data_IF_557156373149
#
_entry.id   IF_557156373149
#
_cell.length_a   1.000
_cell.length_b   1.000
_cell.length_c   1.000
_cell.angle_alpha   90.00
_cell.angle_beta   90.00
_cell.angle_gamma   90.00
#
_symmetry.space_group_name_H-M   'P 1'
#
loop_
_entity.id
_entity.type
_entity.pdbx_description
1 polymer ?
#
# COMPACT_ATOMS: atom_id res chain seq x y z
N UNK A 1 1.62 6.92 -6.90
CA UNK A 1 1.01 5.29 -7.15
C UNK A 1 -0.41 5.35 -6.97
N UNK A 2 -1.12 5.27 -7.83
CA UNK A 2 -2.78 4.87 -7.77
C UNK A 2 -3.09 3.87 -7.64
N UNK A 3 -4.00 3.17 -6.13
CA UNK A 3 -3.64 2.47 -5.72
C UNK A 3 -4.82 1.82 -6.75
N UNK A 4 -4.82 0.61 -7.16
CA UNK A 4 -6.17 -0.06 -8.23
C UNK A 4 -6.72 -1.40 -7.23
N UNK A 5 -6.28 -1.96 -6.12
CA UNK A 5 -6.76 -2.82 -5.39
C UNK A 5 -6.07 -3.23 -4.12
N UNK A 6 -6.96 -3.06 -2.97
CA UNK A 6 -6.31 -4.01 -1.90
C UNK A 6 -6.83 -5.27 -1.40
N UNK A 7 -6.11 -5.95 -0.79
CA UNK A 7 -6.56 -7.47 -0.30
C UNK A 7 -5.81 -7.80 0.88
N UNK A 8 -7.11 -7.66 1.32
CA UNK A 8 -5.97 -8.37 3.36
C UNK A 8 -6.27 -10.12 2.77
N UNK A 9 -4.79 -10.72 3.32
CA UNK A 9 -4.92 -12.17 3.49
C UNK A 9 -4.49 -12.09 4.88
N UNK A 10 -3.82 -13.75 5.63
CA UNK A 10 -3.78 -13.86 6.70
C UNK A 10 -2.36 -13.89 6.99
N UNK A 11 -2.12 -12.55 7.47
CA UNK A 11 -0.68 -11.87 7.69
C UNK A 11 -0.54 -10.81 6.90
N UNK A 12 -1.00 -10.29 6.11
CA UNK A 12 -0.19 -9.35 5.17
C UNK A 12 -1.58 -8.51 4.18
N UNK A 13 -1.94 -7.62 3.84
CA UNK A 13 -2.00 -6.52 2.67
C UNK A 13 -1.31 -6.66 1.41
N UNK A 14 -2.06 -7.40 0.55
CA UNK A 14 -1.94 -7.34 -0.96
C UNK A 14 -1.97 -6.34 -1.26
N UNK A 15 -1.03 -5.13 -2.14
CA UNK A 15 -1.25 -3.91 -2.60
C UNK A 15 -0.94 -4.11 -4.26
N UNK A 16 -2.14 -3.52 -4.99
CA UNK A 16 -1.74 -3.48 -6.25
C UNK A 16 -2.13 -1.47 -6.92
N UNK A 17 -1.00 -1.42 -7.28
CA UNK A 17 -0.91 0.04 -8.21
C UNK A 17 -0.86 -0.51 -9.94
N UNK A 18 -2.02 1.03 -10.22
CA UNK A 18 -1.94 0.86 -11.61
C UNK A 18 -0.56 0.85 -12.75
N UNK A 19 0.27 2.13 -11.94
CA UNK A 19 1.53 2.65 -12.61
C UNK A 19 2.31 1.13 -12.89
N UNK A 20 2.55 0.20 -11.99
CA UNK A 20 3.52 -0.89 -11.82
C UNK A 20 3.01 -2.11 -12.31
N UNK A 21 1.66 -2.25 -12.34
CA UNK A 21 1.00 -3.97 -12.42
C UNK A 21 2.14 -4.46 -11.67
N UNK A 22 2.05 -4.55 -10.34
CA UNK A 22 2.97 -5.34 -9.47
C UNK A 22 2.31 -5.02 -7.89
N UNK A 23 2.27 -6.60 -7.91
CA UNK A 23 1.79 -6.59 -5.98
C UNK A 23 2.77 -5.96 -5.74
N UNK A 24 1.98 -5.12 -4.21
CA UNK A 24 3.09 -5.01 -3.02
C UNK A 24 2.59 -5.50 -1.98
N UNK A 25 3.63 -5.34 -0.35
CA UNK A 25 2.99 -6.07 0.48
C UNK A 25 3.04 -5.45 1.81
N UNK A 26 2.53 -5.17 2.62
CA UNK A 26 1.87 -4.50 3.54
C UNK A 26 2.01 -5.29 4.75
N UNK A 27 3.17 -5.95 5.63
CA UNK A 27 3.12 -6.94 6.73
C UNK A 27 2.12 -6.58 8.01
N UNK A 28 1.76 -7.36 8.87
CA UNK A 28 1.08 -7.03 9.74
C UNK A 28 2.37 -6.47 11.32
N UNK A 29 3.43 -6.93 10.92
CA UNK A 29 4.54 -6.71 11.83
C UNK A 29 5.04 -5.16 11.41
N UNK A 30 4.14 -4.44 10.86
CA UNK A 30 4.35 -2.93 9.95
C UNK A 30 3.76 -2.12 11.18
N UNK A 31 4.95 -1.49 12.01
CA UNK A 31 3.85 -0.54 13.11
C UNK A 31 3.10 0.56 12.73
N UNK A 32 3.42 1.02 11.55
CA UNK A 32 2.07 1.36 10.83
C UNK A 32 0.84 0.61 9.92
N UNK A 33 1.01 -0.65 10.24
CA UNK A 33 0.00 -1.50 9.86
C UNK A 33 -1.84 -0.64 9.39
N UNK A 34 -2.20 -0.89 10.27
CA UNK A 34 -3.51 -0.43 10.35
C UNK A 34 -3.85 1.30 9.79
N UNK A 35 -2.92 2.18 10.07
CA UNK A 35 -2.94 2.94 9.28
C UNK A 35 -2.60 3.47 7.47
N UNK A 36 -1.71 2.62 7.70
CA UNK A 36 -1.31 2.60 6.22
C UNK A 36 -2.17 1.61 5.39
N UNK A 37 -3.05 0.36 5.64
CA UNK A 37 -4.47 0.23 5.70
C UNK A 37 -5.31 1.08 5.33
N UNK A 38 -5.91 1.37 6.11
CA UNK A 38 -6.75 2.89 6.04
C UNK A 38 -6.77 3.76 4.88
N UNK A 39 -5.03 4.06 5.23
CA UNK A 39 -4.84 4.98 3.69
C UNK A 39 -5.07 4.33 1.92
N UNK A 40 -5.01 3.30 2.45
CA UNK A 40 -4.76 2.67 0.55
C UNK A 40 -6.09 1.93 0.62
N UNK A 41 -6.94 1.96 1.72
CA UNK A 41 -8.25 1.66 1.35
C UNK A 41 -9.12 2.67 1.20
N UNK A 42 -8.89 4.03 1.69
CA UNK A 42 -9.61 5.39 0.95
C UNK A 42 -9.22 5.99 -0.01
N UNK A 43 -8.00 5.24 -0.47
CA UNK A 43 -7.18 5.98 -1.83
C UNK A 43 -8.00 5.33 -3.42
N UNK A 44 -8.03 4.10 -2.94
CA UNK A 44 -9.24 2.96 -3.46
C UNK A 44 -10.39 3.93 -3.64
N UNK A 45 -10.99 4.28 -2.84
CA UNK A 45 -12.09 4.99 -3.01
C UNK A 45 -12.18 5.94 -3.48
N UNK A 46 -11.25 6.81 -3.32
CA UNK A 46 -11.19 8.39 -3.93
C UNK A 46 -10.51 8.57 -5.58
N UNK A 47 -9.78 7.29 -5.32
CA UNK A 47 -8.69 7.56 -6.36
C UNK A 47 -7.56 8.22 -6.63
N UNK A 48 -7.31 8.88 -5.18
CA UNK A 48 -6.21 10.02 -4.98
C UNK A 48 -4.80 9.30 -4.92
N UNK A 49 -3.52 9.54 -5.56
CA UNK A 49 -2.61 8.45 -5.97
C UNK A 49 -2.18 8.95 -4.36
N UNK A 50 -1.17 7.90 -3.85
CA UNK A 50 -0.43 7.89 -2.73
C UNK A 50 1.56 8.20 -2.88
N UNK A 51 2.05 8.61 -2.33
CA UNK A 51 3.31 8.15 -2.14
C UNK A 51 3.52 6.89 -1.28
N UNK A 52 4.69 5.62 -1.75
CA UNK A 52 4.76 4.66 -1.12
C UNK A 52 6.32 4.52 -0.81
N UNK A 53 6.32 4.34 0.15
CA UNK A 53 8.03 4.17 0.89
C UNK A 53 8.29 2.14 0.78
N UNK A 54 9.34 1.94 0.19
CA UNK A 54 9.77 0.37 0.44
C UNK A 54 10.65 0.52 1.84
N UNK A 55 10.74 -0.77 2.24
CA UNK A 55 11.46 -1.22 3.12
C UNK A 55 12.80 -1.52 2.77
N UNK A 56 13.53 -1.75 1.42
CA UNK A 56 14.61 -1.68 0.64
C UNK A 56 14.58 -1.76 -0.77
N UNK A 57 15.26 -0.92 -1.47
CA UNK A 57 15.27 -0.70 -2.50
C UNK A 57 14.48 -2.01 -3.72
N UNK A 58 13.95 -1.67 -4.50
CA UNK A 58 13.03 -2.71 -5.60
C UNK A 58 12.72 -3.76 -5.15
N UNK A 59 12.43 -3.50 -3.94
CA UNK A 59 11.37 -4.56 -2.81
C UNK A 59 9.79 -4.39 -3.26
N UNK A 60 9.14 -5.67 -2.58
CA UNK A 60 7.91 -5.07 -2.57
C UNK A 60 7.16 -5.35 -1.31
N UNK A 61 7.85 -4.94 -0.35
CA UNK A 61 7.32 -4.62 1.05
C UNK A 61 6.76 -3.10 1.33
N UNK A 62 5.72 -2.52 1.58
CA UNK A 62 5.49 -1.63 2.08
C UNK A 62 6.50 -1.06 3.51
N UNK A 63 7.31 -0.19 3.51
CA UNK A 63 7.09 0.99 4.64
C UNK A 63 6.58 1.14 5.50
N UNK A 64 5.99 2.76 4.24
CA UNK A 64 4.97 3.96 4.86
C UNK A 64 3.95 4.02 3.57
N UNK A 65 3.13 4.91 3.76
CA UNK A 65 1.93 5.47 2.76
C UNK A 65 1.67 6.58 3.53
N UNK A 66 1.64 7.11 2.39
CA UNK A 66 1.40 8.88 2.93
C UNK A 66 1.05 9.63 1.20
N UNK A 67 -0.57 10.06 1.76
CA UNK A 67 -1.65 10.24 0.79
C UNK A 67 -0.60 11.58 0.02
N UNK A 68 -1.06 11.73 -0.93
CA UNK A 68 -0.97 13.18 -2.21
C UNK A 68 -2.05 13.94 -1.88
N UNK A 69 -2.67 15.04 -1.73
CA UNK A 69 -3.43 15.94 -1.71
C UNK A 69 -3.46 16.45 -3.29
#
# INVERSE_FOLDING_TARGET
MTVARVREAKGLAEVMFFESARIYRLLHHNPAYEVALKKLQAAVASGMPVRVRLTRPHGDEIERITPIP
#
